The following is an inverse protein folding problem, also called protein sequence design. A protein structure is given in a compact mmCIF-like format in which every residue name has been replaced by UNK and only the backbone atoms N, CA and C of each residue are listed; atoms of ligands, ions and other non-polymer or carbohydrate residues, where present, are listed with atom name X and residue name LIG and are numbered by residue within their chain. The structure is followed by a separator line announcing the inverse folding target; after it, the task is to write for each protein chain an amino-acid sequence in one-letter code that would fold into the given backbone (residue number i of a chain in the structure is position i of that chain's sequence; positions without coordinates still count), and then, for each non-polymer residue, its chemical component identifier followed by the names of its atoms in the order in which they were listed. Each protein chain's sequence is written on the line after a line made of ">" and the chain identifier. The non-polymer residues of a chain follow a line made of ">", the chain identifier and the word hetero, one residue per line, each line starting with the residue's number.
data_IF_247377832341
#
_entry.id   IF_247377832341
#
_cell.length_a   1.000
_cell.length_b   1.000
_cell.length_c   1.000
_cell.angle_alpha   90.00
_cell.angle_beta   90.00
_cell.angle_gamma   90.00
#
_symmetry.space_group_name_H-M   'P 1'
#
loop_
_entity.id
_entity.type
_entity.pdbx_description
1 polymer ?
#
# COMPACT_ATOMS: atom_id res chain seq x y z
N UNK A 1 9.03 -18.16 -14.05
CA UNK A 1 8.50 -16.66 -12.90
C UNK A 1 8.83 -15.70 -12.73
N UNK A 2 8.38 -14.72 -13.12
CA UNK A 2 9.31 -13.64 -13.34
C UNK A 2 9.13 -12.76 -11.60
N UNK A 3 10.12 -12.57 -11.17
CA UNK A 3 10.25 -11.63 -10.18
C UNK A 3 10.82 -10.31 -10.35
N UNK A 4 9.90 -9.67 -9.35
CA UNK A 4 10.05 -8.05 -8.97
C UNK A 4 10.78 -8.02 -7.77
N UNK A 5 12.04 -6.89 -7.85
CA UNK A 5 12.01 -6.93 -6.64
C UNK A 5 11.48 -5.46 -6.04
N UNK A 6 10.88 -5.63 -4.96
CA UNK A 6 10.01 -4.43 -4.36
C UNK A 6 10.61 -3.88 -2.86
N UNK A 7 11.91 -4.88 -2.01
CA UNK A 7 12.64 -3.98 -1.35
C UNK A 7 14.28 -5.04 -1.52
N UNK A 8 15.39 -4.57 -1.35
CA UNK A 8 16.51 -4.66 -1.33
C UNK A 8 17.32 -3.40 -0.61
N UNK A 9 18.09 -4.10 0.65
CA UNK A 9 18.62 -3.73 1.64
C UNK A 9 20.18 -2.72 1.14
N UNK A 10 20.33 -3.31 -0.08
CA UNK A 10 21.80 -3.16 -0.69
C UNK A 10 21.61 -1.74 -1.42
N UNK A 11 20.38 -1.45 -1.87
CA UNK A 11 19.83 -0.23 -2.28
C UNK A 11 19.41 1.14 -1.66
N UNK A 12 18.96 0.81 -0.28
CA UNK A 12 18.75 1.75 0.72
C UNK A 12 20.19 2.48 0.68
N UNK A 13 20.11 3.24 1.05
CA UNK A 13 21.10 4.17 1.70
C UNK A 13 21.06 4.69 3.28
N UNK A 14 21.58 5.20 4.00
CA UNK A 14 21.11 5.55 5.23
C UNK A 14 21.71 6.70 5.42
N UNK A 15 20.13 7.45 5.00
CA UNK A 15 20.18 9.10 5.04
C UNK A 15 20.56 9.46 5.90
N UNK A 16 21.61 10.64 5.44
CA UNK A 16 22.53 11.61 5.49
C UNK A 16 22.01 13.20 6.41
N UNK A 17 20.66 12.91 6.38
CA UNK A 17 20.17 14.46 7.14
C UNK A 17 20.73 14.21 8.30
N UNK A 18 20.51 13.55 9.41
CA UNK A 18 20.46 13.63 10.51
C UNK A 18 22.08 13.61 11.22
N UNK A 19 22.67 13.28 10.86
CA UNK A 19 24.09 13.10 10.43
C UNK A 19 24.74 14.58 10.47
N UNK A 20 24.22 15.29 9.38
CA UNK A 20 24.01 16.69 8.90
C UNK A 20 23.95 18.14 9.75
N UNK A 21 22.56 17.46 10.70
CA UNK A 21 21.96 18.33 11.45
C UNK A 21 22.88 18.26 12.59
N UNK A 22 23.06 17.20 13.03
CA UNK A 22 24.38 17.26 14.65
C UNK A 22 25.58 18.17 14.21
N UNK A 23 26.21 17.94 12.76
CA UNK A 23 27.20 18.70 12.72
C UNK A 23 26.87 19.83 12.39
N UNK A 24 25.47 20.52 12.16
CA UNK A 24 24.79 22.03 12.40
C UNK A 24 25.26 22.30 13.43
N UNK A 25 24.73 21.70 14.82
CA UNK A 25 24.81 22.12 16.28
C UNK A 25 26.05 21.84 16.85
N UNK A 26 27.01 21.57 16.25
CA UNK A 26 28.57 21.08 16.57
C UNK A 26 29.11 22.48 16.05
N UNK A 27 29.34 22.52 14.70
CA UNK A 27 29.53 23.68 14.13
C UNK A 27 28.42 25.07 14.89
N UNK A 28 27.75 25.25 15.24
CA UNK A 28 26.83 26.30 15.79
C UNK A 28 27.64 26.69 17.26
N UNK A 29 27.38 25.22 18.20
CA UNK A 29 28.37 25.46 19.08
C UNK A 29 29.92 25.81 19.46
N UNK A 30 31.08 25.69 18.76
CA UNK A 30 31.90 25.72 17.77
C UNK A 30 31.94 27.40 17.81
N UNK A 31 31.16 27.91 16.83
CA UNK A 31 31.09 29.47 16.25
C UNK A 31 30.44 29.95 17.57
N UNK A 32 29.45 29.54 18.51
CA UNK A 32 29.35 30.48 19.69
C UNK A 32 30.75 30.84 20.52
N UNK A 33 31.25 29.41 20.46
CA UNK A 33 32.50 29.19 22.05
C UNK A 33 33.48 30.33 21.50
N UNK A 34 34.08 30.37 20.10
CA UNK A 34 35.30 31.25 19.04
C UNK A 34 34.86 32.17 18.82
N UNK A 35 33.74 32.90 19.01
CA UNK A 35 32.79 34.37 18.61
C UNK A 35 32.42 34.45 19.74
N UNK A 36 32.05 34.66 20.95
CA UNK A 36 31.32 35.96 21.58
C UNK A 36 32.28 35.16 23.54
N UNK A 37 32.97 34.49 23.03
CA UNK A 37 34.42 34.65 24.50
C UNK A 37 33.86 34.15 25.95
N UNK A 38 32.43 33.74 26.36
CA UNK A 38 32.12 33.96 27.47
C UNK A 38 31.99 32.08 27.48
N UNK A 39 33.28 31.46 28.64
CA UNK A 39 33.01 30.20 28.46
C UNK A 39 31.97 30.24 30.01
N UNK A 40 30.64 30.37 29.47
CA UNK A 40 29.78 29.97 30.91
C UNK A 40 28.62 29.17 30.29
N UNK A 41 28.03 28.21 30.87
CA UNK A 41 26.92 27.15 30.71
C UNK A 41 26.47 26.84 28.95
N UNK A 42 26.81 28.03 28.08
CA UNK A 42 25.88 28.01 27.08
C UNK A 42 26.16 27.19 25.93
N UNK A 43 27.55 26.89 25.78
CA UNK A 43 28.02 25.87 24.12
C UNK A 43 28.54 24.87 24.52
N UNK A 44 28.96 24.40 25.45
CA UNK A 44 29.13 22.31 25.72
C UNK A 44 27.49 21.88 25.52
N UNK A 45 26.51 22.26 26.34
CA UNK A 45 25.79 21.50 25.86
C UNK A 45 25.03 20.96 24.90
N UNK A 46 25.23 21.94 23.83
CA UNK A 46 24.72 22.45 22.55
C UNK A 46 25.86 21.24 21.28
N UNK A 47 27.01 21.43 21.95
CA UNK A 47 27.97 20.27 21.17
C UNK A 47 28.17 19.15 21.72
N UNK A 48 27.59 18.91 22.84
CA UNK A 48 27.18 17.62 23.26
C UNK A 48 25.90 16.87 22.74
N UNK A 49 24.92 17.74 22.93
CA UNK A 49 23.68 17.35 21.76
C UNK A 49 24.13 16.96 20.53
N UNK A 50 24.66 17.84 20.00
CA UNK A 50 25.10 17.65 18.51
C UNK A 50 25.85 16.28 17.65
N UNK A 51 26.47 15.93 19.03
CA UNK A 51 27.87 14.72 19.12
C UNK A 51 27.12 13.42 19.30
N UNK A 52 25.61 13.94 20.15
CA UNK A 52 24.87 12.84 20.71
C UNK A 52 24.19 12.46 19.63
N UNK A 53 23.59 13.21 18.55
CA UNK A 53 23.05 13.26 17.77
C UNK A 53 23.44 12.36 16.33
N UNK A 54 25.21 12.87 16.10
CA UNK A 54 25.60 12.25 15.16
C UNK A 54 25.69 11.15 15.36
N UNK A 55 26.15 10.67 16.29
CA UNK A 55 25.96 9.02 17.05
C UNK A 55 25.20 8.35 17.00
N UNK A 56 23.88 8.86 17.25
CA UNK A 56 22.55 8.27 17.78
C UNK A 56 22.12 8.20 16.37
N UNK A 57 22.49 8.89 15.63
CA UNK A 57 21.31 8.78 14.28
C UNK A 57 22.13 8.43 12.93
N UNK A 58 23.70 8.03 13.43
CA UNK A 58 24.57 8.06 12.41
C UNK A 58 24.85 6.25 12.50
N UNK A 59 25.74 6.19 14.04
CA UNK A 59 26.62 5.07 14.27
C UNK A 59 25.65 4.04 14.61
N UNK A 60 24.15 4.26 15.36
CA UNK A 60 23.77 2.86 15.44
C UNK A 60 23.14 2.50 14.28
N UNK A 61 22.42 3.22 13.12
CA UNK A 61 21.74 2.73 11.81
C UNK A 61 22.89 2.45 11.06
N UNK A 62 24.37 2.91 10.92
CA UNK A 62 25.28 2.33 10.31
C UNK A 62 25.83 1.19 10.79
N UNK A 63 25.99 1.05 12.37
CA UNK A 63 26.48 -0.39 12.72
C UNK A 63 25.46 -1.46 12.30
N UNK A 64 24.20 -1.32 12.45
CA UNK A 64 23.13 -2.06 11.74
C UNK A 64 23.36 -3.20 10.59
N UNK A 65 23.61 -1.09 9.36
CA UNK A 65 23.46 -1.71 8.21
C UNK A 65 24.76 -2.83 7.78
N UNK A 66 25.90 -2.28 8.39
CA UNK A 66 27.29 -3.11 8.30
C UNK A 66 27.09 -4.01 8.26
N UNK A 67 26.50 -4.52 9.94
CA UNK A 67 26.64 -5.95 10.32
C UNK A 67 25.57 -6.98 9.60
N UNK A 68 24.48 -6.28 9.29
CA UNK A 68 23.63 -7.04 8.42
C UNK A 68 24.75 -7.51 6.79
N UNK A 69 25.24 -6.65 5.91
CA UNK A 69 25.74 -6.69 4.71
C UNK A 69 26.84 -7.10 5.17
N UNK A 70 27.52 -7.49 6.46
CA UNK A 70 28.78 -8.55 6.89
C UNK A 70 28.37 -9.86 6.70
N UNK A 71 27.15 -10.16 7.26
CA UNK A 71 26.10 -11.61 7.60
C UNK A 71 26.06 -11.83 6.12
N UNK A 72 25.64 -11.22 5.16
CA UNK A 72 25.29 -11.28 3.31
C UNK A 72 26.88 -11.64 2.92
N UNK A 73 27.80 -11.18 3.44
CA UNK A 73 28.72 -11.12 2.14
C UNK A 73 29.76 -12.57 2.68
N UNK A 74 29.39 -13.01 3.77
CA UNK A 74 30.03 -14.23 5.11
C UNK A 74 29.00 -15.68 4.36
N UNK A 75 28.06 -15.08 3.29
CA UNK A 75 27.18 -15.91 3.28
C UNK A 75 25.69 -17.15 3.97
N UNK A 76 25.86 -16.15 4.97
CA UNK A 76 24.82 -16.25 6.33
C UNK A 76 23.43 -16.16 5.92
N UNK A 77 23.12 -15.46 4.52
CA UNK A 77 22.19 -15.20 4.23
C UNK A 77 21.01 -16.16 3.50
N UNK A 78 20.07 -16.86 3.90
CA UNK A 78 19.11 -17.66 3.72
C UNK A 78 18.25 -17.10 2.30
N UNK A 79 17.57 -18.30 1.71
CA UNK A 79 16.62 -17.52 0.78
C UNK A 79 15.44 -18.69 0.87
N UNK A 80 14.48 -18.22 0.68
CA UNK A 80 13.01 -19.26 1.25
C UNK A 80 11.84 -18.39 -0.43
N UNK A 81 10.92 -19.57 -1.23
CA UNK A 81 10.86 -19.07 -2.35
C UNK A 81 9.22 -20.05 -1.71
N UNK A 82 8.17 -19.30 -2.35
CA UNK A 82 6.29 -19.98 -2.34
C UNK A 82 5.60 -18.91 -2.21
N UNK A 83 4.59 -19.36 -1.75
CA UNK A 83 3.53 -18.26 -1.95
C UNK A 83 3.32 -17.87 -0.38
N UNK A 84 3.53 -17.01 -0.31
CA UNK A 84 2.68 -15.52 1.19
C UNK A 84 1.74 -16.59 1.21
N UNK A 85 1.54 -16.42 2.44
CA UNK A 85 0.25 -17.27 3.52
C UNK A 85 0.57 -16.47 5.35
N UNK A 86 -0.73 -16.91 5.89
CA UNK A 86 -0.79 -16.24 7.15
C UNK A 86 -0.43 -14.77 7.28
N UNK A 87 -0.69 -13.65 6.16
CA UNK A 87 -0.95 -12.47 5.90
C UNK A 87 -1.75 -11.59 7.05
N UNK A 88 -1.09 -11.15 7.91
CA UNK A 88 -1.99 -10.03 8.08
C UNK A 88 -1.44 -8.84 9.03
N UNK A 89 -1.97 -7.80 9.02
CA UNK A 89 -1.53 -6.56 9.24
C UNK A 89 -2.15 -6.36 10.75
N UNK A 90 -0.94 -6.20 12.00
CA UNK A 90 -1.28 -5.90 12.98
C UNK A 90 -1.12 -4.17 13.48
N UNK A 91 -1.72 -3.81 14.05
CA UNK A 91 -1.35 -2.07 15.21
C UNK A 91 -1.16 -2.68 16.50
N UNK A 92 0.58 -2.26 16.60
CA UNK A 92 0.58 -2.36 18.00
C UNK A 92 0.89 -0.89 18.79
N UNK A 93 0.17 -0.40 19.49
CA UNK A 93 0.32 0.34 20.54
C UNK A 93 1.57 0.49 21.57
N UNK A 94 2.48 1.60 21.58
CA UNK A 94 3.08 1.47 22.87
C UNK A 94 2.82 2.99 23.43
N UNK A 95 3.05 2.80 25.03
CA UNK A 95 2.43 4.02 25.73
C UNK A 95 3.91 4.61 25.81
N UNK A 96 4.08 5.94 25.06
CA UNK A 96 4.86 6.66 26.17
C UNK A 96 5.52 6.95 27.49
N UNK A 97 6.77 6.66 27.67
CA UNK A 97 7.23 6.18 28.53
C UNK A 97 7.28 8.04 29.65
N UNK A 98 7.25 9.05 28.73
CA UNK A 98 7.47 9.95 29.18
C UNK A 98 5.77 11.09 29.01
N UNK A 99 4.72 10.61 28.64
CA UNK A 99 3.70 11.18 28.52
C UNK A 99 2.38 10.18 28.35
N UNK A 100 1.05 10.31 28.36
CA UNK A 100 0.23 9.57 28.29
C UNK A 100 0.03 9.21 26.41
N UNK A 101 0.94 9.91 25.65
CA UNK A 101 0.43 9.35 24.23
C UNK A 101 1.25 8.31 24.05
N UNK A 102 0.18 7.93 22.89
CA UNK A 102 0.24 6.32 22.70
C UNK A 102 1.19 6.35 21.21
N UNK A 103 2.17 5.89 20.54
CA UNK A 103 2.97 5.59 19.83
C UNK A 103 2.02 4.60 19.00
N UNK A 104 1.54 4.56 17.43
CA UNK A 104 1.29 3.16 16.60
C UNK A 104 2.82 3.02 15.91
N UNK A 105 2.31 1.70 15.62
CA UNK A 105 3.05 0.95 14.94
C UNK A 105 2.28 -0.39 14.10
N UNK A 106 3.05 -0.08 13.16
CA UNK A 106 1.47 -0.85 11.27
C UNK A 106 2.56 -1.55 11.15
N UNK A 107 2.58 -3.17 11.78
CA UNK A 107 3.49 -4.66 11.35
C UNK A 107 2.65 -5.08 10.45
N UNK A 108 3.15 -5.34 9.19
CA UNK A 108 2.67 -6.65 7.90
C UNK A 108 3.85 -7.89 8.84
N UNK A 109 2.43 -8.87 8.97
CA UNK A 109 3.06 -10.43 9.77
C UNK A 109 2.25 -11.33 8.38
N UNK A 110 3.82 -12.38 8.06
CA UNK A 110 3.10 -12.92 6.77
C UNK A 110 4.42 -14.37 6.73
N UNK A 111 4.38 -15.28 5.93
CA UNK A 111 5.01 -16.36 5.85
C UNK A 111 5.44 -17.09 4.60
N UNK A 112 6.53 -17.33 4.40
CA UNK A 112 6.86 -17.82 3.15
C UNK A 112 7.12 -19.24 3.29
N UNK A 113 7.03 -20.49 3.03
CA UNK A 113 7.23 -22.11 3.59
C UNK A 113 7.28 -21.91 4.63
N UNK A 114 8.55 -22.46 5.52
CA UNK A 114 7.59 -22.27 6.80
C UNK A 114 8.45 -21.10 7.86
N UNK A 115 9.18 -20.41 6.97
CA UNK A 115 9.59 -19.03 7.54
C UNK A 115 8.75 -18.17 8.11
N UNK A 116 8.18 -17.41 9.26
CA UNK A 116 7.66 -16.30 9.35
C UNK A 116 8.59 -14.97 9.17
N UNK A 117 7.71 -14.17 8.62
CA UNK A 117 8.52 -12.76 8.31
C UNK A 117 7.14 -11.70 9.26
N UNK A 118 8.15 -10.35 9.46
CA UNK A 118 7.48 -9.12 9.89
C UNK A 118 8.13 -8.26 9.41
N UNK A 119 7.50 -7.13 8.34
CA UNK A 119 7.89 -5.70 8.43
C UNK A 119 6.65 -4.68 9.09
N UNK A 120 7.79 -3.66 9.29
CA UNK A 120 7.07 -2.34 9.97
C UNK A 120 7.54 -1.12 8.64
N UNK A 121 6.13 -0.62 8.05
CA UNK A 121 5.98 0.41 7.47
C UNK A 121 6.08 1.47 8.19
N UNK A 122 7.26 2.19 8.39
CA UNK A 122 6.89 2.75 9.62
C UNK A 122 6.71 4.19 8.51
N UNK A 123 5.79 5.22 8.80
CA UNK A 123 5.46 6.55 8.64
C UNK A 123 4.22 6.59 7.23
N UNK A 124 3.26 7.19 7.08
CA UNK A 124 2.30 6.97 5.95
C UNK A 124 1.48 6.01 5.91
N UNK A 125 0.24 5.99 6.37
CA UNK A 125 -1.16 5.25 6.63
C UNK A 125 -1.73 6.00 5.37
N UNK A 126 -1.71 5.92 4.06
CA UNK A 126 -2.60 6.52 2.82
C UNK A 126 -3.85 5.44 3.24
N UNK A 127 -4.71 6.08 3.85
CA UNK A 127 -6.11 5.65 3.83
C UNK A 127 -6.52 4.93 2.65
N UNK A 128 -7.37 4.75 2.05
CA UNK A 128 -8.00 4.19 0.56
C UNK A 128 -8.25 5.57 -0.18
N UNK A 129 -7.80 5.78 -0.88
CA UNK A 129 -7.24 6.91 -2.04
C UNK A 129 -7.82 6.69 -3.34
N UNK A 130 -8.48 8.03 -3.50
CA UNK A 130 -8.72 7.20 -5.56
C UNK A 130 -7.27 8.32 -6.26
N UNK A 131 -6.66 8.91 -5.61
CA UNK A 131 -5.26 9.59 -5.65
C UNK A 131 -4.01 8.18 -6.54
N UNK A 132 -3.19 8.47 -8.08
CA UNK A 132 -2.50 7.66 -8.15
C UNK A 132 -1.42 8.27 -6.96
N UNK A 133 -0.37 6.50 -6.60
CA UNK A 133 0.46 7.07 -5.64
C UNK A 133 1.95 7.74 -6.49
N UNK A 134 1.76 8.72 -5.62
CA UNK A 134 2.82 9.82 -5.97
C UNK A 134 3.80 10.08 -4.73
N UNK A 135 3.72 9.28 -3.59
CA UNK A 135 5.03 8.88 -2.44
C UNK A 135 5.23 7.61 -2.50
N UNK A 136 6.15 7.42 -2.49
CA UNK A 136 7.28 6.19 -2.44
C UNK A 136 6.60 5.51 -1.12
N UNK A 137 5.69 4.55 -1.30
CA UNK A 137 5.24 3.32 -0.71
C UNK A 137 5.79 2.12 -1.83
N UNK A 138 6.57 1.21 -1.25
CA UNK A 138 6.68 -0.25 -2.45
C UNK A 138 4.96 -0.27 -3.01
N UNK A 139 5.37 -0.28 -3.96
CA UNK A 139 3.79 -0.32 -4.76
C UNK A 139 2.89 -1.52 -4.91
N UNK A 140 3.64 -2.70 -3.83
CA UNK A 140 2.85 -3.75 -4.16
C UNK A 140 2.69 -4.46 -2.49
N UNK A 141 1.37 -4.45 -2.09
CA UNK A 141 1.13 -4.56 -0.81
C UNK A 141 1.33 -6.58 -0.37
N UNK A 142 1.65 -6.93 0.70
CA UNK A 142 1.83 -8.31 0.15
C UNK A 142 0.53 -9.27 0.90
N UNK A 143 0.21 -10.46 -0.13
CA UNK A 143 -1.06 -10.96 0.18
C UNK A 143 -0.86 -12.22 0.06
N UNK A 144 -2.04 -13.18 0.66
CA UNK A 144 -1.92 -14.62 0.43
C UNK A 144 -1.99 -15.13 -0.65
N UNK A 145 -1.27 -16.06 -1.56
CA UNK A 145 -0.94 -16.80 -2.22
C UNK A 145 0.23 -16.61 -3.36
N UNK A 146 0.24 -14.72 -3.27
CA UNK A 146 1.30 -14.28 -4.18
C UNK A 146 2.62 -14.77 -3.98
N UNK A 147 3.34 -15.39 -5.06
CA UNK A 147 4.68 -16.25 -5.21
C UNK A 147 5.62 -15.47 -4.35
N UNK A 148 6.76 -15.37 -3.29
CA UNK A 148 7.63 -14.56 -2.68
C UNK A 148 8.80 -15.16 -3.06
N UNK A 149 9.95 -14.53 -3.23
CA UNK A 149 11.27 -14.99 -3.16
C UNK A 149 12.03 -14.32 -2.02
N UNK A 150 12.21 -14.71 -0.62
CA UNK A 150 13.00 -13.32 -0.08
C UNK A 150 14.25 -14.05 0.92
N UNK A 151 15.26 -13.25 0.71
CA UNK A 151 16.21 -13.03 1.28
C UNK A 151 16.43 -12.97 2.44
N UNK A 152 16.84 -13.14 3.41
CA UNK A 152 16.79 -13.02 4.64
C UNK A 152 18.15 -13.58 5.31
N UNK A 153 18.29 -12.96 6.69
CA UNK A 153 19.41 -13.20 7.78
C UNK A 153 18.71 -13.66 9.25
N UNK A 154 19.31 -15.20 9.73
CA UNK A 154 18.82 -15.05 10.97
C UNK A 154 19.67 -14.39 11.88
N UNK A 155 19.72 -13.12 11.88
CA UNK A 155 20.50 -12.21 12.90
C UNK A 155 20.43 -11.78 14.24
N UNK A 156 19.10 -11.90 14.71
CA UNK A 156 18.65 -11.50 15.84
C UNK A 156 17.91 -12.48 17.16
N UNK A 157 18.58 -13.71 16.81
CA UNK A 157 18.43 -14.88 17.82
C UNK A 157 17.10 -16.22 17.47
N UNK A 158 17.13 -17.14 17.56
CA UNK A 158 16.33 -18.37 17.48
C UNK A 158 15.12 -18.04 17.90
N UNK A 159 14.00 -16.73 18.62
CA UNK A 159 12.84 -16.58 18.24
C UNK A 159 12.40 -15.47 17.87
N UNK A 160 13.06 -14.42 17.48
CA UNK A 160 13.05 -13.27 16.28
C UNK A 160 13.10 -13.58 15.25
N UNK A 161 12.19 -12.82 14.44
CA UNK A 161 11.75 -12.87 13.06
C UNK A 161 12.50 -12.25 12.09
N UNK A 162 13.48 -13.34 11.44
CA UNK A 162 14.69 -12.99 10.62
C UNK A 162 14.86 -11.50 9.94
N UNK A 163 15.96 -11.14 9.77
CA UNK A 163 16.04 -9.86 8.74
C UNK A 163 15.72 -10.38 7.45
N UNK A 164 14.87 -9.11 6.90
CA UNK A 164 14.39 -9.43 5.31
C UNK A 164 15.88 -8.51 4.88
N UNK A 165 16.31 -9.04 3.77
CA UNK A 165 17.46 -8.49 3.02
C UNK A 165 16.71 -7.36 1.71
N UNK A 166 16.08 -8.84 1.03
CA UNK A 166 15.48 -8.98 -0.18
C UNK A 166 14.18 -9.26 -0.45
N UNK A 167 12.85 -8.84 -1.30
CA UNK A 167 11.82 -9.29 -1.38
C UNK A 167 11.87 -9.19 -3.07
N UNK A 168 11.60 -10.45 -3.52
CA UNK A 168 10.98 -9.99 -4.71
C UNK A 168 9.84 -10.77 -4.85
N UNK A 169 9.26 -9.95 -5.88
CA UNK A 169 7.44 -11.33 -5.57
C UNK A 169 7.23 -12.08 -6.83
N UNK A 170 7.23 -12.64 -7.00
CA UNK A 170 6.77 -13.66 -8.17
C UNK A 170 5.47 -13.27 -9.03
N UNK A 171 5.22 -13.31 -10.16
CA UNK A 171 4.26 -13.00 -10.45
C UNK A 171 3.86 -14.24 -10.87
N UNK A 172 3.49 -15.04 -9.48
CA UNK A 172 2.74 -16.33 -10.33
C UNK A 172 1.33 -16.07 -10.78
N UNK A 173 0.97 -16.20 -12.01
CA UNK A 173 0.11 -15.88 -13.34
C UNK A 173 -0.97 -16.73 -12.73
N UNK A 174 -2.14 -16.31 -13.71
CA UNK A 174 -3.45 -17.40 -13.73
C UNK A 174 -2.99 -18.57 -15.27
N UNK A 175 -2.28 -17.78 -16.00
CA UNK A 175 -1.26 -18.54 -17.18
C UNK A 175 -0.70 -17.65 -17.98
N UNK A 176 0.78 -17.75 -18.30
CA UNK A 176 1.54 -17.14 -19.55
C UNK A 176 1.01 -15.94 -20.15
N UNK A 177 0.02 -15.63 -20.34
CA UNK A 177 -0.24 -14.48 -21.23
C UNK A 177 0.08 -13.04 -21.28
N UNK A 178 1.37 -12.58 -21.05
CA UNK A 178 1.65 -11.30 -21.49
C UNK A 178 2.95 -11.76 -22.58
N UNK A 179 2.53 -12.84 -23.58
CA UNK A 179 4.11 -12.97 -24.17
C UNK A 179 4.16 -11.50 -25.20
N UNK A 180 5.36 -11.31 -25.18
CA UNK A 180 6.29 -10.18 -25.34
C UNK A 180 5.01 -9.55 -26.46
N UNK A 181 5.24 -8.00 -26.06
CA UNK A 181 4.33 -7.25 -27.44
C UNK A 181 3.45 -6.42 -26.61
N UNK A 182 4.12 -4.91 -26.10
CA UNK A 182 3.59 -3.54 -25.48
C UNK A 182 2.52 -3.89 -24.25
N UNK A 183 2.82 -3.64 -23.79
CA UNK A 183 1.99 -2.24 -22.11
C UNK A 183 0.97 -2.59 -22.32
N UNK A 184 0.73 -3.81 -21.77
CA UNK A 184 -0.77 -4.82 -20.97
C UNK A 184 -1.41 -5.24 -20.08
N UNK A 185 -1.33 -4.79 -18.52
CA UNK A 185 -1.92 -5.90 -17.60
C UNK A 185 -2.78 -6.70 -18.33
N UNK A 186 -2.15 -8.28 -17.97
CA UNK A 186 -3.60 -9.13 -18.49
C UNK A 186 -3.97 -9.29 -16.85
N UNK A 187 -5.48 -8.79 -17.37
CA UNK A 187 -6.57 -8.59 -16.06
C UNK A 187 -7.52 -9.79 -16.86
N UNK A 188 -7.64 -11.03 -15.90
CA UNK A 188 -8.82 -11.75 -16.57
C UNK A 188 -10.24 -11.44 -16.42
N UNK A 189 -10.80 -11.61 -17.54
CA UNK A 189 -12.17 -11.00 -18.02
C UNK A 189 -12.97 -11.70 -17.71
N UNK A 190 -13.19 -11.79 -16.30
CA UNK A 190 -14.83 -13.22 -15.49
C UNK A 190 -15.74 -12.01 -16.34
N UNK A 191 -16.25 -12.25 -17.09
CA UNK A 191 -17.53 -11.89 -17.51
C UNK A 191 -18.83 -11.86 -16.53
N UNK A 192 -19.54 -11.06 -16.80
CA UNK A 192 -20.39 -10.37 -15.68
C UNK A 192 -20.15 -9.54 -15.35
N UNK A 193 -21.01 -8.83 -13.99
CA UNK A 193 -21.44 -7.55 -13.53
C UNK A 193 -20.44 -7.15 -12.23
N UNK A 194 -19.81 -8.88 -11.63
CA UNK A 194 -19.06 -8.63 -10.70
C UNK A 194 -18.20 -9.47 -10.72
N UNK A 195 -17.00 -9.09 -10.83
CA UNK A 195 -15.41 -9.68 -11.06
C UNK A 195 -14.74 -9.43 -9.94
N UNK A 196 -14.35 -10.62 -9.17
CA UNK A 196 -14.35 -10.56 -7.48
C UNK A 196 -12.55 -11.38 -7.57
N UNK A 197 -11.39 -10.87 -8.62
CA UNK A 197 -10.38 -10.97 -8.08
C UNK A 197 -9.43 -11.22 -7.11
N UNK A 198 -9.45 -10.51 -5.93
CA UNK A 198 -9.15 -9.96 -5.07
C UNK A 198 -10.07 -11.12 -3.55
N UNK A 199 -10.61 -11.83 -3.91
CA UNK A 199 -10.96 -12.65 -3.22
C UNK A 199 -11.88 -12.11 -1.64
N UNK A 200 -12.52 -11.03 -1.68
CA UNK A 200 -13.05 -10.00 -1.12
C UNK A 200 -14.31 -10.29 -0.61
N UNK A 201 -15.07 -10.59 -1.62
CA UNK A 201 -16.67 -10.44 -1.74
C UNK A 201 -16.96 -12.04 -1.16
N UNK A 202 -17.67 -12.43 -0.14
CA UNK A 202 -18.89 -13.29 0.13
C UNK A 202 -19.42 -13.95 -0.92
N UNK A 203 -20.02 -15.28 -1.20
CA UNK A 203 -21.10 -15.42 -1.87
C UNK A 203 -22.24 -15.32 -1.85
N UNK A 204 -22.57 -14.85 -0.42
CA UNK A 204 -24.03 -13.65 -0.06
C UNK A 204 -23.84 -12.54 -0.29
N UNK A 205 -22.45 -11.94 -0.33
CA UNK A 205 -22.33 -10.57 -0.83
C UNK A 205 -22.27 -10.27 -2.20
N UNK A 206 -22.03 -11.61 -2.76
CA UNK A 206 -21.94 -11.49 -4.69
C UNK A 206 -23.29 -11.29 -5.02
N UNK A 207 -24.20 -12.64 -4.18
CA UNK A 207 -25.98 -12.60 -4.41
C UNK A 207 -26.63 -11.47 -3.76
N UNK A 208 -26.05 -10.23 -2.95
CA UNK A 208 -26.61 -9.17 -2.93
C UNK A 208 -26.38 -8.15 -3.82
N UNK A 209 -25.25 -7.86 -4.32
CA UNK A 209 -24.55 -7.39 -4.88
C UNK A 209 -25.13 -7.33 -6.23
N UNK A 210 -25.24 -8.69 -6.57
CA UNK A 210 -25.31 -9.28 -8.37
C UNK A 210 -27.86 -8.29 -8.34
N UNK A 211 -28.30 -8.91 -7.36
CA UNK A 211 -29.37 -8.33 -6.89
C UNK A 211 -29.88 -7.15 -7.54
N UNK A 212 -28.53 -6.09 -6.90
CA UNK A 212 -28.77 -4.90 -6.80
C UNK A 212 -28.60 -4.39 -8.44
N UNK A 213 -27.75 -4.60 -8.96
CA UNK A 213 -26.59 -4.46 -9.90
C UNK A 213 -28.25 -5.16 -11.59
N UNK A 214 -28.04 -6.06 -11.20
CA UNK A 214 -29.18 -6.35 -12.13
C UNK A 214 -30.70 -5.61 -12.20
N UNK A 215 -30.91 -5.32 -11.05
CA UNK A 215 -31.95 -4.35 -10.38
C UNK A 215 -31.98 -2.61 -11.74
N UNK A 216 -30.36 -2.54 -11.00
CA UNK A 216 -30.28 -0.84 -11.77
C UNK A 216 -30.44 -1.36 -13.29
N UNK A 217 -29.25 -1.96 -13.94
CA UNK A 217 -29.11 -2.18 -15.64
C UNK A 217 -30.56 -2.64 -16.35
N UNK A 218 -31.50 -3.29 -15.74
CA UNK A 218 -32.96 -2.73 -15.64
C UNK A 218 -33.93 -1.84 -15.88
N UNK A 219 -33.53 -0.57 -14.69
CA UNK A 219 -34.02 0.45 -14.84
C UNK A 219 -33.68 1.89 -16.04
N UNK A 220 -31.95 1.60 -15.82
CA UNK A 220 -31.35 2.72 -16.22
C UNK A 220 -30.82 3.00 -17.76
N UNK A 221 -31.12 0.87 -18.06
CA UNK A 221 -30.06 0.42 -19.06
C UNK A 221 -28.64 0.74 -19.55
N UNK A 222 -28.28 1.13 -18.49
CA UNK A 222 -26.75 0.87 -17.95
C UNK A 222 -25.98 -0.26 -17.69
N UNK A 223 -25.18 -0.25 -17.78
CA UNK A 223 -24.17 -1.49 -16.84
C UNK A 223 -23.65 -0.91 -15.87
N UNK A 224 -23.62 -1.43 -14.37
CA UNK A 224 -22.96 -1.40 -13.23
C UNK A 224 -21.69 -2.15 -13.03
N UNK A 225 -20.90 -2.17 -13.29
CA UNK A 225 -20.14 -3.25 -12.95
C UNK A 225 -18.99 -3.29 -11.59
N UNK A 226 -18.82 -4.28 -11.17
CA UNK A 226 -17.81 -3.95 -9.70
C UNK A 226 -16.67 -5.41 -10.22
N UNK A 227 -15.73 -4.64 -9.89
CA UNK A 227 -14.45 -5.22 -10.16
C UNK A 227 -13.23 -5.09 -9.16
N UNK A 228 -13.03 -5.94 -8.46
CA UNK A 228 -11.82 -6.43 -7.61
C UNK A 228 -10.14 -6.99 -7.66
N UNK A 229 -9.63 -5.98 -7.87
CA UNK A 229 -8.12 -7.10 -8.37
C UNK A 229 -7.59 -6.65 -7.01
N UNK A 230 -6.78 -7.84 -6.52
CA UNK A 230 -5.59 -7.59 -5.67
C UNK A 230 -4.67 -7.01 -5.74
N UNK A 231 -4.40 -6.78 -6.96
CA UNK A 231 -3.10 -5.37 -7.26
C UNK A 231 -3.40 -4.74 -8.81
N UNK A 232 -2.80 -3.76 -8.95
CA UNK A 232 -2.62 -2.41 -9.93
C UNK A 232 -1.76 -3.37 -11.00
N UNK A 233 -0.36 -3.19 -10.52
CA UNK A 233 0.37 -4.10 -11.25
C UNK A 233 1.61 -2.98 -11.17
N UNK A 234 1.76 -1.71 -10.55
CA UNK A 234 2.36 -0.73 -10.67
C UNK A 234 1.65 0.25 -11.73
N UNK A 235 0.33 0.18 -12.17
CA UNK A 235 -0.55 1.11 -13.46
C UNK A 235 -1.03 1.83 -12.33
N UNK A 236 -0.99 3.35 -12.57
CA UNK A 236 -2.34 4.13 -12.27
C UNK A 236 -3.32 3.76 -12.68
N UNK A 237 -4.63 3.71 -10.96
CA UNK A 237 -5.63 3.41 -10.94
C UNK A 237 -6.71 3.96 -12.23
N UNK A 238 -6.53 4.92 -12.35
CA UNK A 238 -7.20 5.82 -13.51
C UNK A 238 -7.21 5.28 -14.71
N UNK A 239 -5.91 5.10 -15.73
CA UNK A 239 -5.46 4.41 -16.23
C UNK A 239 -5.96 2.48 -16.41
N UNK A 240 -5.50 2.22 -14.98
CA UNK A 240 -5.82 0.53 -15.00
C UNK A 240 -7.93 0.44 -15.27
N UNK A 241 -8.68 1.55 -14.22
CA UNK A 241 -9.92 1.18 -15.07
C UNK A 241 -10.79 1.75 -16.27
N UNK A 242 -9.91 2.66 -16.79
CA UNK A 242 -9.98 2.99 -18.58
C UNK A 242 -10.18 1.83 -19.48
N UNK A 243 -8.82 1.33 -19.09
CA UNK A 243 -8.47 -0.13 -20.28
C UNK A 243 -9.17 -1.39 -19.38
N UNK A 244 -10.10 -1.67 -17.87
CA UNK A 244 -10.70 -2.61 -17.73
C UNK A 244 -12.53 -2.47 -18.75
N UNK A 245 -12.57 -0.80 -18.49
CA UNK A 245 -13.61 -0.56 -19.46
C UNK A 245 -14.09 -0.66 -20.68
N UNK A 246 -12.75 -0.18 -21.14
CA UNK A 246 -12.45 -0.48 -22.88
C UNK A 246 -12.61 -2.36 -23.17
N UNK A 247 -12.40 -2.69 -22.35
CA UNK A 247 -11.67 -4.25 -22.49
C UNK A 247 -13.56 -5.07 -22.41
N UNK A 248 -14.55 -4.35 -21.66
CA UNK A 248 -15.62 -4.83 -20.62
C UNK A 248 -16.81 -3.99 -22.40
N UNK A 249 -16.56 -3.24 -22.96
CA UNK A 249 -17.19 -2.40 -23.39
C UNK A 249 -18.22 -1.44 -22.72
N UNK A 250 -17.66 -1.21 -21.94
CA UNK A 250 -18.70 -0.06 -20.36
C UNK A 250 -18.46 1.81 -20.39
N UNK A 251 -16.78 1.76 -21.36
CA UNK A 251 -16.49 3.35 -21.31
C UNK A 251 -17.49 4.25 -21.56
N UNK A 252 -18.53 4.44 -22.27
CA UNK A 252 -19.27 5.03 -22.94
C UNK A 252 -20.43 5.05 -22.28
N UNK A 253 -21.05 3.96 -21.42
CA UNK A 253 -22.54 3.58 -21.31
C UNK A 253 -23.05 2.91 -20.07
N UNK A 254 -21.24 2.65 -19.10
CA UNK A 254 -21.24 2.19 -17.87
C UNK A 254 -20.88 2.79 -16.56
N UNK A 255 -20.63 1.87 -15.67
CA UNK A 255 -19.77 2.46 -14.65
C UNK A 255 -19.40 1.30 -13.83
N UNK A 256 -18.20 2.20 -13.60
CA UNK A 256 -17.31 1.07 -12.85
C UNK A 256 -17.09 1.27 -11.15
N UNK A 257 -16.62 0.33 -10.48
CA UNK A 257 -16.61 0.54 -9.44
C UNK A 257 -15.47 -0.60 -9.26
N UNK A 258 -14.24 -0.16 -8.99
CA UNK A 258 -12.80 -0.63 -9.00
C UNK A 258 -12.35 -0.56 -7.68
N UNK A 259 -11.76 -1.69 -6.98
CA UNK A 259 -11.22 -1.96 -5.60
C UNK A 259 -9.93 -2.88 -6.37
N UNK A 260 -8.73 -2.14 -5.72
CA UNK A 260 -7.73 -2.77 -5.20
C UNK A 260 -6.67 -2.70 -4.11
N UNK A 261 -7.10 -3.80 -3.07
CA UNK A 261 -6.55 -3.73 -1.78
C UNK A 261 -5.51 -3.00 -1.82
N UNK A 262 -4.42 -3.81 -2.46
CA UNK A 262 -2.77 -3.88 -1.93
C UNK A 262 -2.54 -2.67 -2.39
N UNK A 263 -2.92 -1.62 -3.06
CA UNK A 263 -2.33 -0.30 -3.17
C UNK A 263 -3.40 0.82 -2.41
N UNK A 264 -4.65 -0.11 -1.39
CA UNK A 264 -5.58 0.74 -0.95
C UNK A 264 -5.96 1.87 -1.78
N UNK A 265 -6.44 1.81 -3.15
CA UNK A 265 -7.20 2.74 -4.06
C UNK A 265 -8.56 2.01 -4.18
N UNK A 266 -9.31 2.71 -5.02
CA UNK A 266 -10.87 2.57 -4.97
C UNK A 266 -11.17 4.02 -6.10
N UNK A 267 -12.01 3.34 -7.12
CA UNK A 267 -12.29 4.47 -8.26
C UNK A 267 -13.80 4.36 -8.30
N UNK A 268 -14.70 4.80 -8.35
CA UNK A 268 -15.96 4.93 -9.55
C UNK A 268 -15.47 5.75 -11.06
N UNK A 269 -15.30 5.23 -11.73
CA UNK A 269 -15.32 5.72 -13.51
C UNK A 269 -17.15 5.47 -13.78
N UNK A 270 -17.47 6.72 -14.55
CA UNK A 270 -18.41 6.74 -15.00
C UNK A 270 -18.26 7.35 -16.35
N UNK A 271 -19.19 6.10 -17.07
CA UNK A 271 -19.05 6.11 -18.86
C UNK A 271 -19.91 7.90 -19.64
N UNK A 272 -19.06 8.06 -20.65
CA UNK A 272 -19.90 9.59 -20.51
C UNK A 272 -20.95 9.92 -20.75
N UNK A 273 -22.08 8.65 -21.12
CA UNK A 273 -23.48 8.95 -21.27
C UNK A 273 -23.87 8.76 -20.04
N UNK A 274 -23.25 8.91 -18.79
CA UNK A 274 -23.86 9.01 -17.63
C UNK A 274 -23.33 10.24 -16.53
N UNK A 275 -22.46 11.03 -17.46
CA UNK A 275 -22.01 11.94 -17.02
C UNK A 275 -22.88 13.26 -16.54
N UNK A 276 -23.79 13.25 -16.82
CA UNK A 276 -24.88 14.10 -16.78
C UNK A 276 -25.85 14.04 -15.40
N UNK A 277 -25.63 12.38 -15.05
CA UNK A 277 -26.68 11.51 -14.16
C UNK A 277 -25.94 11.27 -12.67
N UNK A 278 -24.41 10.95 -13.11
CA UNK A 278 -23.67 10.93 -11.79
C UNK A 278 -22.03 11.45 -12.60
N UNK A 279 -22.10 13.11 -12.83
CA UNK A 279 -21.04 13.61 -12.58
C UNK A 279 -19.70 13.32 -11.61
N UNK A 280 -18.40 13.39 -12.05
CA UNK A 280 -17.79 13.42 -11.18
C UNK A 280 -17.60 13.80 -10.24
N UNK A 281 -17.86 14.96 -9.41
CA UNK A 281 -18.16 15.82 -8.25
C UNK A 281 -19.02 14.53 -7.08
N UNK A 282 -20.45 14.23 -8.00
CA UNK A 282 -21.24 13.49 -7.33
C UNK A 282 -20.77 12.01 -7.19
N UNK A 283 -19.49 11.38 -7.86
CA UNK A 283 -19.24 9.77 -7.76
C UNK A 283 -18.17 10.48 -6.56
N UNK A 284 -17.10 10.89 -6.40
CA UNK A 284 -16.32 11.64 -5.43
C UNK A 284 -16.90 11.51 -4.46
N UNK A 285 -18.40 11.99 -4.42
CA UNK A 285 -19.10 12.33 -2.93
C UNK A 285 -19.38 11.06 -2.19
N UNK A 286 -19.83 10.14 -3.24
CA UNK A 286 -20.27 8.70 -2.86
C UNK A 286 -18.97 8.17 -2.79
N UNK A 287 -17.79 8.33 -3.35
CA UNK A 287 -16.36 7.80 -2.57
C UNK A 287 -16.30 8.41 -0.88
N UNK A 288 -16.37 9.36 -1.20
CA UNK A 288 -16.15 10.08 0.10
C UNK A 288 -16.73 9.93 1.75
N UNK A 289 -17.96 10.11 1.25
CA UNK A 289 -19.19 9.83 2.01
C UNK A 289 -19.41 8.09 2.67
N UNK A 290 -19.39 7.23 1.90
CA UNK A 290 -20.57 6.34 1.48
C UNK A 290 -18.99 5.05 1.75
N UNK A 291 -18.20 5.45 0.75
CA UNK A 291 -17.60 3.97 0.47
C UNK A 291 -16.25 3.85 1.49
N UNK A 292 -15.42 5.31 1.15
CA UNK A 292 -14.07 5.40 2.06
C UNK A 292 -13.98 5.09 3.66
N UNK A 293 -15.05 5.24 4.11
CA UNK A 293 -15.28 5.61 5.19
C UNK A 293 -15.33 4.03 5.60
N UNK A 294 -16.16 3.05 5.79
CA UNK A 294 -16.30 2.01 5.59
C UNK A 294 -14.79 1.47 5.30
N UNK A 295 -14.25 1.41 4.39
CA UNK A 295 -12.92 0.58 3.74
C UNK A 295 -11.64 1.04 5.07
N UNK A 296 -12.14 2.31 5.65
CA UNK A 296 -10.85 2.65 6.66
C UNK A 296 -11.49 2.13 7.80
N UNK A 297 -12.31 1.50 8.12
CA UNK A 297 -12.66 0.45 9.31
C UNK A 297 -12.74 -1.07 8.81
N UNK A 298 -12.09 -1.04 7.87
CA UNK A 298 -11.87 -2.42 7.15
C UNK A 298 -13.28 -3.55 6.95
N UNK A 299 -14.23 -2.70 6.55
CA UNK A 299 -15.66 -3.43 6.22
C UNK A 299 -15.30 -2.77 4.41
N UNK A 300 -14.80 -4.01 3.85
CA UNK A 300 -14.52 -3.49 2.40
C UNK A 300 -15.63 -3.52 1.34
N UNK A 301 -16.21 -5.01 1.72
CA UNK A 301 -17.43 -5.49 1.15
C UNK A 301 -18.93 -4.78 1.66
N UNK A 302 -18.80 -4.46 2.99
CA UNK A 302 -19.87 -3.38 3.39
C UNK A 302 -20.47 -2.41 2.38
N UNK A 303 -18.17 -1.56 1.97
CA UNK A 303 -18.72 -0.55 1.82
C UNK A 303 -18.61 -0.36 0.22
N UNK A 304 -18.35 -1.93 -0.63
CA UNK A 304 -18.56 -2.01 -1.97
C UNK A 304 -20.33 -2.04 -2.19
N UNK A 305 -21.05 -3.16 -1.19
CA UNK A 305 -22.17 -3.32 -0.93
C UNK A 305 -22.92 -1.34 -0.99
N UNK A 306 -22.48 -0.98 0.12
CA UNK A 306 -23.09 0.37 0.06
C UNK A 306 -23.18 1.43 -1.05
N UNK A 307 -21.36 1.23 -1.66
CA UNK A 307 -21.32 2.02 -2.66
C UNK A 307 -22.22 1.82 -4.12
N UNK A 308 -22.32 0.25 -4.24
CA UNK A 308 -23.53 -0.16 -5.13
C UNK A 308 -25.22 0.59 -4.80
N UNK A 309 -25.17 0.42 -3.81
CA UNK A 309 -26.71 1.23 -3.72
C UNK A 309 -26.80 2.51 -3.79
N UNK A 310 -25.57 3.36 -3.39
CA UNK A 310 -25.57 5.18 -3.43
C UNK A 310 -25.35 4.97 -5.14
N UNK A 311 -24.53 4.72 -5.65
CA UNK A 311 -24.31 4.63 -7.11
C UNK A 311 -25.66 4.80 -8.12
N UNK A 312 -26.15 3.39 -7.64
CA UNK A 312 -27.69 3.13 -8.13
C UNK A 312 -28.33 4.06 -8.30
N UNK A 313 -28.63 4.60 -7.11
CA UNK A 313 -29.83 5.43 -6.22
C UNK A 313 -29.18 6.94 -6.65
N UNK A 314 -28.31 7.43 -7.20
CA UNK A 314 -27.94 8.57 -7.66
C UNK A 314 -28.25 8.81 -9.13
N UNK A 315 -28.23 7.96 -9.63
CA UNK A 315 -28.50 7.37 -11.08
C UNK A 315 -29.72 7.79 -11.35
N UNK A 316 -30.80 6.41 -10.77
CA UNK A 316 -32.49 6.38 -11.08
C UNK A 316 -32.84 7.44 -10.27
N UNK A 317 -32.26 7.90 -9.39
CA UNK A 317 -32.89 8.74 -8.30
C UNK A 317 -33.36 10.84 -9.23
N UNK A 318 -32.53 10.41 -10.25
CA UNK A 318 -32.63 12.28 -11.22
C UNK A 318 -33.84 12.09 -11.84
N UNK A 319 -34.27 10.75 -12.20
CA UNK A 319 -35.91 10.18 -13.20
C UNK A 319 -36.84 11.42 -12.78
N UNK A 320 -37.19 11.92 -11.36
CA UNK A 320 -38.40 12.72 -10.93
C UNK A 320 -37.70 13.98 -10.98
N UNK A 321 -37.90 14.92 -12.37
CA UNK A 321 -39.29 15.62 -12.39
C UNK A 321 -38.99 16.21 -13.43
#
# INVERSE_FOLDING_TARGET
>A
MTYTTVYDIASDSVGLQFPLIGLAFIIAGAVMKWGFGKAGWTSYPLMAIGVFTVLASGAVPWWDQRRVTQAVANGEARQVEGPIHDWRLERVSRKRKSSDAHAYSHYEYFSVGPVAFRINWGALEAGFANRGSTEEKPAVRLTNGMAARIRYVPIDGPDKPPRIVRIDLGTSSPADAVRQGEGGVAFRIVQGRIADEANILSADSKARLDAVLTAFDQRSGHPLVIVTTPSLGGIDIARFAATVADRRGIADSGILLLVAPNERQARIMVGRELSDRLPDAAAQQIMDGVILPRFRRGDIPGGIEAGAVAITGRVTGGETR
#
